data_IF_427995928421
#
_entry.id   IF_427995928421
#
_cell.length_a   1.000
_cell.length_b   1.000
_cell.length_c   1.000
_cell.angle_alpha   90.00
_cell.angle_beta   90.00
_cell.angle_gamma   90.00
#
_symmetry.space_group_name_H-M   'P 1'
#
loop_
_entity.id
_entity.type
_entity.pdbx_description
1 polymer ?
#
# COMPACT_ATOMS: atom_id res chain seq x y z
N UNK A 1 13.67 17.02 -0.04
CA UNK A 1 13.89 17.75 -1.82
C UNK A 1 13.61 16.83 -2.56
N UNK A 2 12.70 17.08 -3.30
CA UNK A 2 11.88 16.26 -4.77
C UNK A 2 13.58 16.80 -5.95
N UNK A 3 14.05 15.64 -6.09
CA UNK A 3 15.38 16.07 -7.31
C UNK A 3 14.44 15.43 -7.97
N UNK A 4 13.74 16.26 -8.56
CA UNK A 4 13.75 16.04 -10.28
C UNK A 4 14.17 15.26 -11.31
N UNK A 5 13.98 14.11 -11.94
CA UNK A 5 14.81 13.98 -12.68
C UNK A 5 15.13 15.02 -13.73
N UNK A 6 16.73 15.15 -14.42
CA UNK A 6 16.95 16.08 -15.24
C UNK A 6 16.07 16.24 -16.83
N UNK A 7 15.79 17.14 -16.91
CA UNK A 7 14.69 17.66 -18.23
C UNK A 7 15.49 16.49 -19.24
N UNK A 8 15.01 15.78 -20.40
CA UNK A 8 15.38 15.00 -21.30
C UNK A 8 15.57 16.30 -22.45
N UNK A 9 16.46 16.17 -23.01
CA UNK A 9 16.68 17.60 -23.67
C UNK A 9 15.72 16.78 -25.25
N UNK A 10 14.86 17.73 -25.57
CA UNK A 10 14.07 17.37 -26.73
C UNK A 10 14.85 16.99 -27.64
N UNK A 11 13.83 15.54 -28.11
CA UNK A 11 14.21 14.86 -29.95
C UNK A 11 13.52 15.44 -30.63
N UNK A 12 14.16 15.99 -31.65
CA UNK A 12 14.00 16.29 -32.54
C UNK A 12 13.22 15.77 -33.72
N UNK A 13 12.37 14.69 -33.36
CA UNK A 13 11.53 13.87 -34.05
C UNK A 13 9.97 14.69 -33.08
N UNK A 14 8.30 14.99 -34.02
CA UNK A 14 7.34 16.21 -34.03
C UNK A 14 6.81 14.57 -33.69
N UNK A 15 6.35 13.98 -32.95
CA UNK A 15 5.91 12.70 -32.00
C UNK A 15 5.30 13.53 -30.87
N UNK A 16 3.79 12.91 -30.03
CA UNK A 16 3.48 12.86 -28.79
C UNK A 16 2.99 11.49 -28.47
N UNK A 17 3.33 11.34 -27.82
CA UNK A 17 2.74 9.81 -26.53
C UNK A 17 1.02 10.54 -26.19
N UNK A 18 0.51 9.80 -25.92
CA UNK A 18 -1.11 9.74 -25.79
C UNK A 18 -1.62 8.82 -25.14
N UNK A 19 -2.58 8.52 -24.74
CA UNK A 19 -3.79 7.69 -24.50
C UNK A 19 -4.53 7.31 -25.75
N UNK A 20 -4.61 6.28 -26.47
CA UNK A 20 -5.86 6.15 -27.64
C UNK A 20 -7.08 6.53 -26.98
N UNK A 21 -7.69 7.25 -28.10
CA UNK A 21 -8.77 6.81 -28.42
C UNK A 21 -9.59 6.13 -29.96
N UNK A 22 -10.68 5.92 -29.42
CA UNK A 22 -11.44 4.98 -30.60
C UNK A 22 -10.45 4.79 -31.86
N UNK A 23 -10.57 5.89 -32.52
CA UNK A 23 -9.64 6.14 -33.82
C UNK A 23 -8.35 5.73 -33.40
N UNK A 24 -7.41 6.05 -33.04
CA UNK A 24 -6.27 5.65 -32.72
C UNK A 24 -5.79 4.33 -32.02
N UNK A 25 -6.95 3.65 -31.62
CA UNK A 25 -7.03 2.23 -30.94
C UNK A 25 -7.08 1.40 -32.49
N UNK A 26 -8.04 1.46 -33.63
CA UNK A 26 -8.63 1.29 -34.89
C UNK A 26 -6.57 1.79 -35.37
N UNK A 27 -6.51 2.24 -35.73
CA UNK A 27 -4.52 2.79 -36.58
C UNK A 27 -3.93 1.67 -35.48
N UNK A 28 -3.89 1.57 -34.07
CA UNK A 28 -3.13 1.06 -33.44
C UNK A 28 -2.41 -0.32 -33.87
N UNK A 29 -4.34 -1.11 -34.17
CA UNK A 29 -4.34 -2.57 -34.46
C UNK A 29 -4.25 -2.65 -35.71
N UNK A 30 -4.10 -2.06 -36.72
CA UNK A 30 -3.43 -2.10 -37.97
C UNK A 30 -2.27 -1.98 -37.88
N UNK A 31 -1.47 -1.14 -37.14
CA UNK A 31 0.12 -1.12 -37.38
C UNK A 31 0.56 -2.41 -36.61
N UNK A 32 0.08 -3.19 -35.56
CA UNK A 32 0.48 -4.11 -35.17
C UNK A 32 -0.11 -5.19 -36.16
N UNK A 33 -0.63 -5.18 -36.33
CA UNK A 33 -0.91 -6.23 -37.75
C UNK A 33 0.14 -6.39 -39.17
N UNK A 34 0.00 -5.00 -39.70
CA UNK A 34 1.19 -4.57 -40.23
C UNK A 34 2.62 -5.10 -39.81
N UNK A 35 3.39 -5.27 -38.85
CA UNK A 35 4.55 -5.14 -38.23
C UNK A 35 4.16 -7.16 -37.49
N UNK A 36 3.12 -6.92 -36.52
CA UNK A 36 3.27 -8.66 -36.48
C UNK A 36 3.08 -9.58 -37.29
N UNK A 37 2.26 -9.63 -38.19
CA UNK A 37 1.38 -10.78 -39.07
C UNK A 37 2.66 -10.54 -40.26
N UNK A 38 2.30 -9.36 -40.80
CA UNK A 38 2.85 -9.21 -42.31
C UNK A 38 4.48 -9.01 -42.33
N UNK A 39 5.28 -8.27 -41.26
CA UNK A 39 6.49 -8.16 -41.73
C UNK A 39 7.35 -9.30 -40.61
N UNK A 40 6.59 -9.19 -39.58
CA UNK A 40 7.57 -10.34 -38.96
C UNK A 40 7.18 -12.08 -38.71
N UNK A 41 5.76 -12.04 -39.24
CA UNK A 41 5.44 -13.39 -39.25
C UNK A 41 4.93 -14.11 -37.91
N UNK A 42 4.73 -13.64 -36.85
CA UNK A 42 4.98 -13.81 -35.72
C UNK A 42 3.54 -14.37 -35.29
N UNK A 43 2.69 -14.02 -36.12
CA UNK A 43 1.01 -14.48 -35.55
C UNK A 43 0.84 -14.75 -37.13
N UNK A 44 -0.55 -15.42 -37.51
CA UNK A 44 -0.94 -16.10 -37.75
C UNK A 44 -2.15 -15.38 -38.25
N UNK A 45 -2.44 -14.63 -39.51
CA UNK A 45 -3.99 -13.80 -39.46
C UNK A 45 -3.78 -12.69 -38.74
N UNK A 46 -3.90 -12.81 -37.41
CA UNK A 46 -4.38 -11.97 -36.65
C UNK A 46 -3.40 -12.06 -35.15
N UNK A 47 -2.98 -10.82 -34.99
CA UNK A 47 -2.14 -10.83 -33.29
C UNK A 47 -3.10 -10.01 -32.19
N UNK A 48 -4.78 -10.46 -32.24
CA UNK A 48 -5.23 -9.99 -31.55
C UNK A 48 -6.06 -10.90 -30.32
N UNK A 49 -6.20 -11.07 -29.33
CA UNK A 49 -6.35 -11.41 -27.68
C UNK A 49 -7.71 -10.91 -27.10
N UNK A 50 -7.38 -11.67 -26.07
CA UNK A 50 -8.41 -11.42 -24.91
C UNK A 50 -8.39 -10.09 -24.45
N UNK A 51 -7.28 -9.37 -24.14
CA UNK A 51 -6.53 -8.45 -23.58
C UNK A 51 -7.04 -7.01 -24.32
N UNK A 52 -7.45 -7.41 -25.88
CA UNK A 52 -7.79 -6.48 -26.47
C UNK A 52 -9.45 -5.71 -26.69
N UNK A 53 -9.76 -6.92 -25.67
CA UNK A 53 -11.52 -6.39 -25.68
C UNK A 53 -12.05 -6.22 -23.54
N UNK A 54 -10.39 -6.95 -23.13
CA UNK A 54 -10.82 -5.98 -21.68
C UNK A 54 -11.14 -4.66 -21.75
N UNK A 55 -12.18 -4.06 -20.85
CA UNK A 55 -12.71 -2.79 -20.41
C UNK A 55 -10.78 -1.49 -19.48
N UNK A 56 -10.25 -2.47 -19.04
CA UNK A 56 -9.17 -2.16 -18.10
C UNK A 56 -8.54 -1.79 -19.01
N UNK A 57 -7.51 -2.20 -20.45
CA UNK A 57 -7.10 -2.31 -21.33
C UNK A 57 -6.18 -1.16 -21.62
N UNK A 58 -5.36 -0.30 -21.27
CA UNK A 58 -4.58 0.91 -21.73
C UNK A 58 -3.68 0.51 -22.77
N UNK A 59 -4.06 1.72 -23.88
CA UNK A 59 -3.40 1.71 -24.87
C UNK A 59 -2.42 3.38 -25.36
N UNK A 60 -1.37 3.34 -25.62
CA UNK A 60 -0.79 4.20 -25.19
C UNK A 60 -0.19 4.22 -26.74
N UNK A 61 0.15 5.46 -27.25
CA UNK A 61 0.24 5.64 -28.94
C UNK A 61 0.75 6.97 -29.03
N UNK A 62 2.07 6.72 -29.93
CA UNK A 62 3.25 7.71 -30.29
C UNK A 62 2.27 8.17 -31.97
N UNK A 63 1.84 9.18 -31.80
CA UNK A 63 1.53 10.31 -33.10
C UNK A 63 2.03 11.32 -33.46
N UNK A 64 2.47 11.15 -34.67
CA UNK A 64 3.44 12.10 -35.52
C UNK A 64 2.37 13.53 -35.76
N UNK A 65 2.76 14.48 -34.97
CA UNK A 65 2.51 15.63 -34.73
C UNK A 65 2.67 16.85 -35.80
N UNK A 66 3.19 15.99 -37.46
CA UNK A 66 2.83 16.58 -39.11
C UNK A 66 1.47 16.38 -38.90
N UNK A 67 1.16 14.88 -39.50
CA UNK A 67 0.35 14.24 -40.02
C UNK A 67 -0.75 13.48 -39.16
N UNK A 68 -0.78 13.77 -37.45
CA UNK A 68 -1.95 13.00 -36.76
C UNK A 68 -2.11 11.36 -37.14
N UNK A 69 -0.97 10.87 -37.44
CA UNK A 69 -0.66 9.84 -37.84
C UNK A 69 -0.27 8.78 -36.77
N UNK A 70 -1.16 7.68 -36.26
CA UNK A 70 -0.40 6.66 -34.79
C UNK A 70 1.27 5.71 -35.92
N UNK A 71 2.04 6.03 -35.33
CA UNK A 71 3.29 5.77 -35.88
C UNK A 71 4.36 4.60 -34.35
N UNK A 72 3.29 4.59 -33.78
CA UNK A 72 3.91 3.53 -32.41
C UNK A 72 3.01 3.21 -31.57
N UNK A 73 2.72 2.09 -30.70
CA UNK A 73 1.91 2.05 -29.70
C UNK A 73 2.51 0.63 -28.67
N UNK A 74 1.87 0.64 -27.39
CA UNK A 74 2.21 -0.39 -26.14
C UNK A 74 0.63 -0.30 -25.91
N UNK A 75 0.64 -1.73 -25.52
CA UNK A 75 -0.71 -2.29 -24.70
C UNK A 75 -0.38 -2.57 -23.28
N UNK A 76 -1.17 -1.62 -22.14
CA UNK A 76 -0.91 -2.52 -20.61
C UNK A 76 -2.15 -3.28 -20.39
N UNK A 77 -2.24 -3.99 -19.53
CA UNK A 77 -3.66 -4.65 -19.11
C UNK A 77 -3.68 -5.69 -17.66
N UNK A 78 -4.26 -5.55 -16.85
CA UNK A 78 -4.16 -6.86 -15.75
C UNK A 78 -3.89 -8.03 -16.38
N UNK A 79 -3.25 -8.28 -15.39
CA UNK A 79 -3.06 -10.27 -16.26
C UNK A 79 -3.56 -11.09 -15.67
N UNK A 80 -4.95 -10.80 -15.44
CA UNK A 80 -5.74 -11.79 -14.69
C UNK A 80 -7.11 -11.46 -14.40
N UNK A 81 -8.08 -11.90 -14.88
CA UNK A 81 -9.61 -12.20 -14.96
C UNK A 81 -10.17 -11.42 -13.27
N UNK A 82 -11.63 -10.65 -13.76
CA UNK A 82 -11.79 -10.30 -12.21
C UNK A 82 -11.73 -9.01 -11.58
N UNK A 83 -11.03 -9.20 -10.10
CA UNK A 83 -10.38 -7.72 -9.46
C UNK A 83 -9.13 -7.47 -9.98
N UNK A 84 -8.94 -6.50 -10.06
CA UNK A 84 -7.39 -6.03 -10.18
C UNK A 84 -6.62 -6.07 -9.13
N UNK A 85 -5.46 -6.89 -9.27
CA UNK A 85 -4.29 -7.09 -7.85
C UNK A 85 -3.90 -6.30 -7.62
N UNK A 86 -3.10 -5.65 -8.54
CA UNK A 86 -2.25 -4.88 -9.17
C UNK A 86 -1.08 -6.06 -10.21
N UNK A 87 -1.66 -7.30 -10.70
CA UNK A 87 -0.64 -7.59 -11.43
C UNK A 87 -1.04 -7.06 -12.85
N UNK A 88 0.36 -6.88 -13.37
CA UNK A 88 -0.23 -6.03 -15.19
C UNK A 88 0.65 -6.60 -15.95
N UNK A 89 0.11 -6.86 -17.23
CA UNK A 89 1.08 -7.30 -18.23
C UNK A 89 1.10 -5.70 -19.52
N UNK A 90 2.68 -5.70 -20.22
CA UNK A 90 2.77 -4.81 -21.37
C UNK A 90 3.09 -5.72 -22.31
N UNK A 91 2.67 -5.16 -23.19
CA UNK A 91 2.47 -6.10 -24.77
C UNK A 91 2.66 -5.24 -25.98
N UNK A 92 2.57 -6.28 -27.03
CA UNK A 92 2.04 -5.41 -28.48
C UNK A 92 3.14 -4.33 -28.84
N UNK A 93 4.31 -3.57 -27.73
CA UNK A 93 5.11 -2.47 -28.34
C UNK A 93 5.54 -2.71 -29.80
N UNK A 94 4.92 -1.51 -30.42
CA UNK A 94 5.10 -1.69 -32.01
C UNK A 94 5.30 -0.04 -32.30
N UNK A 95 6.79 -0.16 -33.14
CA UNK A 95 6.72 1.17 -33.98
C UNK A 95 6.63 0.73 -35.47
N UNK A 96 6.19 1.56 -36.50
CA UNK A 96 6.11 2.39 -37.25
C UNK A 96 7.70 1.70 -38.59
N UNK A 97 8.21 1.26 -39.40
CA UNK A 97 8.88 0.89 -40.08
C UNK A 97 10.00 2.09 -40.54
N UNK A 98 8.60 3.10 -40.86
CA UNK A 98 9.31 4.40 -41.21
C UNK A 98 9.69 5.22 -39.96
N UNK A 99 9.16 4.86 -39.12
CA UNK A 99 9.30 5.89 -37.81
C UNK A 99 10.72 5.26 -37.08
N UNK A 100 11.41 3.92 -37.39
CA UNK A 100 12.16 3.30 -36.80
C UNK A 100 13.68 3.66 -36.38
N UNK A 101 14.18 4.79 -37.56
CA UNK A 101 15.11 5.24 -37.43
C UNK A 101 14.86 6.69 -36.65
N UNK A 102 14.08 6.93 -35.95
CA UNK A 102 13.76 7.90 -35.07
C UNK A 102 13.98 7.39 -33.69
N UNK A 103 15.06 7.40 -33.62
CA UNK A 103 15.52 7.06 -32.33
C UNK A 103 15.02 7.80 -31.12
N UNK A 104 14.06 6.62 -30.43
CA UNK A 104 13.51 7.01 -28.82
C UNK A 104 11.95 6.76 -28.86
N UNK A 105 10.85 6.64 -29.56
CA UNK A 105 9.88 6.52 -29.82
C UNK A 105 9.54 4.82 -29.38
N UNK A 106 10.01 3.67 -29.23
CA UNK A 106 9.80 2.60 -28.49
C UNK A 106 10.10 3.00 -26.83
N UNK A 107 11.40 3.64 -26.82
CA UNK A 107 12.49 4.07 -25.37
C UNK A 107 11.20 4.52 -24.81
N UNK A 108 10.55 5.53 -25.57
CA UNK A 108 9.52 6.99 -24.62
C UNK A 108 8.44 6.01 -24.64
N UNK A 109 7.59 5.18 -25.47
CA UNK A 109 6.46 4.29 -25.07
C UNK A 109 7.10 3.52 -24.25
N UNK A 110 7.97 2.34 -23.98
CA UNK A 110 7.90 2.18 -22.59
C UNK A 110 8.16 2.42 -21.50
N UNK A 111 8.96 3.81 -21.48
CA UNK A 111 9.17 4.61 -20.03
C UNK A 111 7.35 4.95 -19.74
N UNK A 112 7.06 5.71 -21.09
CA UNK A 112 5.20 6.06 -20.52
C UNK A 112 4.51 4.79 -19.83
N UNK A 113 4.78 3.77 -20.24
CA UNK A 113 4.21 2.15 -19.85
C UNK A 113 4.36 2.01 -18.45
N UNK A 114 5.83 2.04 -18.05
CA UNK A 114 6.21 1.92 -16.86
C UNK A 114 5.53 3.23 -16.12
N UNK A 115 5.61 4.42 -16.22
CA UNK A 115 4.88 5.51 -15.28
C UNK A 115 3.27 5.31 -15.42
N UNK A 116 3.21 5.22 -16.37
CA UNK A 116 0.96 4.89 -16.19
C UNK A 116 0.93 3.43 -15.23
N UNK A 117 2.06 2.36 -15.17
CA UNK A 117 1.32 1.42 -14.49
C UNK A 117 1.43 1.81 -12.88
N UNK A 118 2.34 2.86 -12.54
CA UNK A 118 2.88 3.34 -11.71
C UNK A 118 1.24 4.16 -10.93
N UNK A 119 0.55 4.91 -11.85
CA UNK A 119 -0.51 5.64 -11.55
C UNK A 119 -1.66 5.14 -11.79
N UNK A 120 -2.02 3.42 -12.27
CA UNK A 120 -2.60 2.71 -12.03
C UNK A 120 -2.55 1.34 -10.82
N UNK A 121 -1.52 2.00 -9.95
CA UNK A 121 -1.09 1.31 -8.91
C UNK A 121 -0.67 -0.14 -8.91
N UNK A 122 0.06 -0.10 -10.15
CA UNK A 122 1.07 -1.86 -10.35
C UNK A 122 1.65 -1.90 -9.57
N UNK A 123 1.75 -3.34 -9.19
CA UNK A 123 2.58 -3.64 -8.24
C UNK A 123 3.67 -4.52 -8.43
N UNK A 124 3.05 -5.48 -9.57
CA UNK A 124 4.04 -6.14 -10.24
C UNK A 124 3.49 -6.30 -12.38
N UNK A 125 4.69 -5.64 -12.43
CA UNK A 125 4.80 -5.14 -14.08
C UNK A 125 5.52 -6.41 -14.98
N UNK A 126 5.02 -7.13 -16.20
CA UNK A 126 5.90 -8.16 -16.37
C UNK A 126 5.62 -7.85 -18.41
N UNK A 127 6.66 -8.01 -18.61
CA UNK A 127 6.44 -8.43 -20.30
C UNK A 127 7.35 -9.11 -20.54
N UNK A 128 6.58 -10.07 -22.17
CA UNK A 128 7.50 -10.98 -22.67
C UNK A 128 7.81 -10.01 -24.04
N UNK A 129 9.55 -10.51 -23.94
CA UNK A 129 10.26 -9.24 -24.82
C UNK A 129 10.95 -9.87 -25.91
N UNK A 130 10.98 -9.54 -27.17
CA UNK A 130 11.47 -10.58 -28.33
C UNK A 130 12.82 -10.45 -27.98
N UNK A 131 13.89 -11.21 -28.18
CA UNK A 131 15.29 -11.16 -27.66
C UNK A 131 15.92 -10.12 -28.31
N UNK A 132 15.52 -9.42 -29.72
CA UNK A 132 16.17 -7.97 -30.39
C UNK A 132 15.99 -6.94 -29.46
N UNK A 133 14.90 -6.95 -28.63
CA UNK A 133 14.53 -5.88 -27.57
C UNK A 133 14.77 -5.62 -26.25
N UNK A 134 15.47 -7.12 -25.80
CA UNK A 134 15.90 -7.09 -24.64
C UNK A 134 17.07 -6.45 -23.79
N UNK A 135 18.02 -5.95 -24.78
CA UNK A 135 18.78 -4.66 -24.17
C UNK A 135 18.56 -3.09 -24.34
N UNK A 136 17.21 -2.91 -24.63
CA UNK A 136 16.30 -1.83 -24.58
C UNK A 136 15.43 -1.81 -23.77
N UNK A 137 15.22 -3.05 -23.05
CA UNK A 137 14.62 -3.23 -22.02
C UNK A 137 15.44 -3.17 -20.45
N UNK A 138 16.16 -3.52 -21.10
CA UNK A 138 17.25 -4.06 -19.47
C UNK A 138 18.12 -2.46 -19.05
N UNK A 139 18.21 -1.47 -20.42
CA UNK A 139 18.58 0.20 -20.27
C UNK A 139 17.52 0.60 -19.49
N UNK A 140 16.63 0.67 -19.63
CA UNK A 140 15.66 0.89 -18.65
C UNK A 140 15.39 0.35 -17.58
N UNK A 141 15.95 -0.67 -16.84
CA UNK A 141 15.87 -1.13 -15.52
C UNK A 141 14.99 -2.12 -15.29
N UNK A 142 14.80 -2.66 -16.24
CA UNK A 142 13.48 -4.38 -16.60
C UNK A 142 14.74 -5.07 -16.05
N UNK A 143 14.36 -6.18 -15.72
CA UNK A 143 14.98 -7.19 -15.12
C UNK A 143 14.67 -8.72 -15.68
N UNK A 144 15.54 -9.48 -16.49
CA UNK A 144 15.24 -10.47 -16.67
C UNK A 144 14.90 -11.47 -15.53
N UNK A 145 13.81 -12.58 -15.92
CA UNK A 145 13.41 -13.75 -15.43
C UNK A 145 13.58 -14.80 -15.97
N UNK A 146 13.99 -14.71 -16.91
CA UNK A 146 14.21 -16.13 -17.98
C UNK A 146 13.52 -16.05 -19.67
N UNK A 147 13.95 -17.07 -20.66
CA UNK A 147 13.28 -17.52 -21.94
C UNK A 147 12.29 -17.81 -22.00
N UNK A 148 11.67 -17.58 -22.95
CA UNK A 148 9.82 -18.04 -23.05
C UNK A 148 9.98 -17.95 -24.27
N UNK A 149 9.30 -18.99 -25.26
CA UNK A 149 8.50 -18.68 -26.60
C UNK A 149 7.05 -18.41 -26.82
N UNK A 150 7.14 -17.26 -27.68
CA UNK A 150 5.79 -16.93 -27.99
C UNK A 150 5.67 -17.36 -29.63
N UNK A 151 4.71 -18.06 -30.17
CA UNK A 151 4.43 -18.65 -31.24
C UNK A 151 6.02 -19.47 -31.94
N UNK A 152 6.45 -20.07 -30.84
CA UNK A 152 7.95 -20.73 -31.44
C UNK A 152 9.00 -19.80 -31.37
N UNK A 153 9.03 -18.35 -31.61
CA UNK A 153 9.87 -17.28 -31.23
C UNK A 153 10.40 -17.32 -30.15
N UNK A 154 11.98 -17.27 -29.71
CA UNK A 154 12.74 -16.75 -28.67
C UNK A 154 12.13 -15.52 -27.95
N UNK A 155 11.47 -15.23 -27.21
CA UNK A 155 11.68 -13.85 -26.33
C UNK A 155 11.82 -14.02 -25.01
N UNK A 156 11.83 -13.14 -23.86
CA UNK A 156 12.49 -13.15 -22.98
C UNK A 156 11.33 -12.43 -21.88
N UNK A 157 10.75 -13.35 -20.45
CA UNK A 157 10.07 -12.42 -19.73
C UNK A 157 11.09 -11.79 -19.07
N UNK A 158 10.42 -10.67 -18.64
CA UNK A 158 11.35 -9.49 -18.48
C UNK A 158 9.89 -8.59 -17.30
N UNK A 159 10.75 -8.47 -15.98
CA UNK A 159 9.75 -7.81 -14.93
C UNK A 159 10.38 -6.36 -14.67
N UNK A 160 9.54 -5.18 -14.34
CA UNK A 160 9.83 -3.53 -14.38
C UNK A 160 9.85 -3.37 -12.71
N UNK A 161 10.66 -3.33 -12.11
CA UNK A 161 10.88 -3.49 -10.60
C UNK A 161 9.86 -2.27 -10.00
N UNK A 162 9.25 -2.48 -9.58
CA UNK A 162 8.15 -1.41 -8.18
C UNK A 162 8.17 -1.86 -7.00
N UNK A 163 8.58 -0.60 -6.32
CA UNK A 163 8.97 -0.97 -4.92
C UNK A 163 8.36 0.38 -4.04
N UNK A 164 7.08 0.34 -4.60
CA UNK A 164 6.26 1.23 -4.04
C UNK A 164 5.69 1.18 -2.16
N UNK A 165 5.96 -0.47 -2.26
CA UNK A 165 5.36 -1.07 -0.59
C UNK A 165 7.04 -0.54 0.36
N UNK A 166 7.80 -1.07 -0.28
CA UNK A 166 9.27 -1.03 0.24
C UNK A 166 9.28 0.75 0.27
N UNK A 167 9.15 1.51 -0.48
CA UNK A 167 9.41 2.99 -0.21
C UNK A 167 8.59 3.65 0.53
N UNK A 168 7.48 3.28 0.84
CA UNK A 168 6.21 3.30 1.94
C UNK A 168 6.84 3.14 3.37
N UNK A 169 7.14 1.79 3.68
CA UNK A 169 7.94 1.10 4.75
C UNK A 169 9.05 1.83 5.06
N UNK A 170 10.09 2.15 4.03
CA UNK A 170 11.47 3.11 3.98
C UNK A 170 10.95 5.01 4.65
N UNK A 171 10.18 5.67 4.42
CA UNK A 171 9.58 6.39 4.61
C UNK A 171 8.81 6.97 5.89
N UNK A 172 8.36 5.37 6.12
CA UNK A 172 7.31 5.98 7.61
C UNK A 172 7.68 5.05 8.80
N UNK A 173 8.83 3.62 8.59
CA UNK A 173 9.19 3.59 9.83
C UNK A 173 10.30 2.96 9.92
N UNK A 174 11.37 2.84 8.31
CA UNK A 174 12.85 2.37 8.81
C UNK A 174 13.18 2.89 10.08
N UNK A 175 13.23 4.44 9.28
CA UNK A 175 13.88 5.58 10.51
C UNK A 175 14.02 4.83 11.69
N UNK A 176 13.11 4.03 12.58
CA UNK A 176 13.17 3.66 13.88
C UNK A 176 14.16 3.05 14.54
N UNK A 177 14.71 1.78 13.38
CA UNK A 177 16.23 1.21 13.79
C UNK A 177 16.90 2.32 14.87
N UNK A 178 17.41 3.30 13.67
CA UNK A 178 18.28 3.99 13.81
C UNK A 178 18.64 5.12 15.00
N UNK A 179 16.68 5.35 15.36
CA UNK A 179 16.69 6.08 16.17
C UNK A 179 16.20 5.64 17.57
N UNK A 180 15.83 4.16 17.59
CA UNK A 180 16.20 3.85 18.69
C UNK A 180 17.08 2.51 19.19
N UNK A 181 18.36 2.72 18.49
CA UNK A 181 19.12 1.88 18.21
C UNK A 181 19.19 0.25 19.09
N UNK A 182 18.65 -1.15 18.51
CA UNK A 182 19.02 -1.81 19.59
C UNK A 182 19.98 -2.73 20.18
N UNK A 183 21.11 -2.08 19.95
CA UNK A 183 22.09 -2.49 20.53
C UNK A 183 22.94 -1.41 21.70
N UNK A 184 21.73 -0.26 21.98
CA UNK A 184 21.93 0.13 23.00
C UNK A 184 21.43 0.00 24.38
N UNK A 185 22.97 -0.05 25.41
CA UNK A 185 22.57 -0.44 26.54
C UNK A 185 21.36 -0.48 27.49
N UNK A 186 20.52 0.95 27.06
CA UNK A 186 19.36 0.84 27.64
C UNK A 186 18.24 0.84 27.59
N UNK A 187 17.98 -0.57 26.38
CA UNK A 187 16.93 -1.58 26.65
C UNK A 187 17.24 -2.49 27.16
N UNK A 188 18.37 -2.79 28.15
CA UNK A 188 18.41 -4.17 29.57
C UNK A 188 18.37 -3.32 30.55
N UNK A 189 17.76 -1.94 30.38
CA UNK A 189 17.26 -1.15 31.35
C UNK A 189 15.88 -1.13 31.95
N UNK A 190 15.31 -1.54 32.93
CA UNK A 190 13.74 -1.35 33.52
C UNK A 190 13.09 0.10 32.96
N UNK A 191 14.03 0.78 32.95
CA UNK A 191 13.54 2.45 32.28
C UNK A 191 13.72 2.60 31.29
N UNK A 192 13.63 1.70 30.30
CA UNK A 192 14.36 2.22 28.83
C UNK A 192 13.55 1.03 28.09
N UNK A 193 12.45 -0.02 28.58
CA UNK A 193 11.51 -0.51 27.76
C UNK A 193 11.15 -0.65 26.68
N UNK A 194 10.70 0.21 26.30
CA UNK A 194 10.27 0.55 24.99
C UNK A 194 8.75 -0.36 24.80
N UNK A 195 7.91 -0.60 25.95
CA UNK A 195 6.39 -1.38 25.98
C UNK A 195 6.72 -2.47 27.13
N UNK A 196 8.14 -3.07 27.33
CA UNK A 196 8.58 -4.04 27.89
C UNK A 196 8.81 -5.48 27.66
N UNK A 197 9.16 -6.49 27.73
CA UNK A 197 9.05 -7.86 27.17
C UNK A 197 8.21 -8.48 26.55
N UNK A 198 7.89 -8.57 25.27
CA UNK A 198 6.49 -9.13 24.15
C UNK A 198 5.76 -7.65 23.39
N UNK A 199 6.29 -6.22 24.05
CA UNK A 199 5.64 -5.35 23.62
C UNK A 199 6.32 -4.49 22.92
N UNK A 200 7.48 -4.74 22.66
CA UNK A 200 8.74 -3.58 22.04
C UNK A 200 8.11 -3.00 20.97
N UNK A 201 7.96 -1.69 20.66
CA UNK A 201 7.26 -1.42 19.51
C UNK A 201 6.45 -1.64 19.15
N UNK A 202 5.20 -1.56 20.18
CA UNK A 202 3.79 -2.18 19.69
C UNK A 202 2.93 -0.89 19.57
N UNK A 203 1.54 -1.15 19.28
CA UNK A 203 0.95 -0.06 19.05
C UNK A 203 0.41 0.46 20.51
N UNK A 204 0.52 -0.18 21.63
CA UNK A 204 0.54 -0.03 22.94
C UNK A 204 1.41 -0.32 24.12
N UNK A 205 1.45 0.29 25.17
CA UNK A 205 2.01 -0.29 26.49
C UNK A 205 1.68 -0.52 27.56
N UNK A 206 1.92 -1.51 28.06
CA UNK A 206 1.25 -2.04 29.46
C UNK A 206 2.02 -1.03 30.66
N UNK A 207 1.38 -0.79 31.19
CA UNK A 207 1.44 0.50 32.29
C UNK A 207 2.26 -0.52 33.65
N UNK A 208 3.47 -0.62 33.88
CA UNK A 208 3.77 -1.91 35.05
C UNK A 208 2.84 -1.85 36.46
N UNK A 209 2.54 -3.35 36.77
CA UNK A 209 1.80 -2.77 38.13
C UNK A 209 0.29 -2.94 37.77
N UNK A 210 -0.29 -2.46 36.53
CA UNK A 210 -1.26 -1.78 36.27
C UNK A 210 -2.14 -3.09 35.11
N UNK A 211 -3.64 -2.51 35.04
CA UNK A 211 -4.22 -3.25 33.68
C UNK A 211 -4.53 -2.35 32.94
N UNK A 212 -3.50 -1.20 33.06
CA UNK A 212 -3.73 0.31 31.65
C UNK A 212 -2.67 -0.33 30.93
N UNK A 213 -3.19 0.44 29.63
CA UNK A 213 -2.49 0.08 28.47
C UNK A 213 -2.19 1.76 27.85
N UNK A 214 -1.21 2.04 27.63
CA UNK A 214 -1.14 3.90 27.03
C UNK A 214 -0.84 3.68 25.98
N UNK A 215 -1.40 3.94 24.66
CA UNK A 215 -1.40 4.32 23.19
C UNK A 215 -0.93 5.77 22.84
N UNK A 216 -0.17 6.17 22.22
CA UNK A 216 0.38 7.45 21.68
C UNK A 216 0.39 7.87 20.34
N UNK A 217 -0.01 8.79 19.58
CA UNK A 217 0.26 9.37 17.98
C UNK A 217 0.36 10.46 18.20
N UNK A 218 1.18 11.11 16.61
CA UNK A 218 1.32 12.28 16.55
C UNK A 218 0.15 12.66 14.82
N UNK A 219 -0.35 13.52 14.53
CA UNK A 219 -0.83 13.59 13.48
C UNK A 219 -0.21 14.39 12.30
N UNK A 220 0.32 13.80 11.18
CA UNK A 220 0.96 14.49 10.34
C UNK A 220 0.68 16.19 10.12
N UNK A 221 1.52 17.18 10.24
CA UNK A 221 1.30 18.89 10.14
C UNK A 221 0.66 18.63 8.65
N UNK A 222 0.94 17.90 7.70
CA UNK A 222 0.40 18.03 6.38
C UNK A 222 -1.26 17.90 6.45
N UNK A 223 -1.82 16.96 7.29
CA UNK A 223 -3.44 17.08 6.92
C UNK A 223 -3.62 17.98 8.36
N UNK A 224 -3.00 18.31 9.41
CA UNK A 224 -3.86 19.08 10.09
C UNK A 224 -4.21 20.53 9.55
N UNK A 225 -2.79 20.86 8.90
CA UNK A 225 -2.90 22.15 7.72
C UNK A 225 -3.94 22.47 7.02
N UNK A 226 -4.01 21.21 5.77
CA UNK A 226 -5.12 20.67 5.13
C UNK A 226 -6.20 20.83 5.27
N UNK A 227 -6.99 19.75 6.62
CA UNK A 227 -8.01 19.31 7.02
C UNK A 227 -7.88 19.03 8.84
N UNK A 228 -7.69 20.30 9.41
CA UNK A 228 -8.22 20.68 11.30
C UNK A 228 -9.08 19.81 11.51
N UNK A 229 -9.99 19.85 11.12
CA UNK A 229 -11.64 18.69 11.47
C UNK A 229 -11.45 17.51 11.50
N UNK A 230 -10.61 16.93 10.17
CA UNK A 230 -10.30 15.77 9.83
C UNK A 230 -9.11 14.92 10.86
N UNK A 231 -8.17 16.02 10.67
CA UNK A 231 -6.56 15.69 11.88
C UNK A 231 -7.68 15.71 13.27
N UNK A 232 -8.16 15.99 13.95
CA UNK A 232 -8.95 16.08 15.32
C UNK A 232 -9.56 14.57 15.52
N UNK A 233 -10.43 14.33 14.21
CA UNK A 233 -10.77 12.85 14.20
C UNK A 233 -9.97 11.63 13.97
N UNK A 234 -9.32 11.83 12.94
CA UNK A 234 -8.12 11.10 12.90
C UNK A 234 -7.24 10.80 14.05
N UNK A 235 -6.95 11.80 15.16
CA UNK A 235 -6.14 12.26 16.21
C UNK A 235 -6.54 10.71 16.82
N UNK A 236 -8.23 10.99 17.44
CA UNK A 236 -8.88 10.09 18.27
C UNK A 236 -8.70 8.37 17.71
N UNK A 237 -9.24 8.26 15.81
CA UNK A 237 -8.92 6.98 15.57
C UNK A 237 -8.48 6.33 15.82
N UNK A 238 -6.83 6.51 15.73
CA UNK A 238 -5.53 5.81 15.18
C UNK A 238 -5.31 5.19 16.56
N UNK A 239 -5.52 5.95 17.80
CA UNK A 239 -5.05 5.67 19.40
C UNK A 239 -6.35 4.49 19.31
N UNK A 240 -7.69 5.01 18.73
CA UNK A 240 -8.81 4.02 19.74
C UNK A 240 -8.28 2.82 18.63
N UNK A 241 -7.80 2.22 17.31
CA UNK A 241 -7.13 1.47 16.88
C UNK A 241 -6.10 0.37 17.53
N UNK A 242 -5.00 1.46 17.65
CA UNK A 242 -4.18 0.66 18.72
C UNK A 242 -4.75 0.18 20.18
N UNK A 243 -5.18 0.96 20.59
CA UNK A 243 -5.90 -0.01 22.07
C UNK A 243 -6.77 -1.28 21.69
N UNK A 244 -7.44 -1.71 20.45
CA UNK A 244 -8.28 -2.00 19.86
C UNK A 244 -7.13 -3.48 19.71
N UNK A 245 -6.10 -2.98 18.61
CA UNK A 245 -4.99 -4.00 18.38
C UNK A 245 -4.63 -5.05 19.72
N UNK A 246 -4.70 -3.92 20.84
CA UNK A 246 -3.65 -4.25 21.82
C UNK A 246 -5.43 -5.67 23.22
N UNK A 247 -6.97 -5.21 22.18
CA UNK A 247 -7.49 -5.74 22.80
C UNK A 247 -8.09 -5.15 24.27
N UNK A 248 -7.66 -3.67 24.38
CA UNK A 248 -8.08 -2.73 25.29
C UNK A 248 -9.29 -1.92 25.16
N UNK A 249 -9.60 -1.84 26.31
CA UNK A 249 -10.78 -1.23 26.35
C UNK A 249 -10.55 0.54 26.63
N UNK A 250 -10.91 1.47 25.47
CA UNK A 250 -10.86 2.81 25.78
C UNK A 250 -11.53 3.38 27.12
N UNK A 251 -10.14 4.06 27.63
CA UNK A 251 -11.00 4.70 29.15
C UNK A 251 -10.98 6.81 29.21
N UNK A 252 -10.09 6.70 28.63
CA UNK A 252 -10.03 8.50 28.21
C UNK A 252 -8.81 8.59 27.17
N UNK A 253 -9.00 9.72 27.27
CA UNK A 253 -8.09 10.72 26.14
C UNK A 253 -7.41 12.50 26.63
N UNK A 254 -6.11 12.34 25.95
CA UNK A 254 -5.27 13.34 26.41
C UNK A 254 -4.86 13.73 24.94
N UNK A 255 -4.92 15.59 25.03
CA UNK A 255 -4.16 15.92 23.77
C UNK A 255 -3.31 17.14 23.96
N UNK A 256 -2.14 17.10 22.92
CA UNK A 256 -1.56 17.96 23.14
C UNK A 256 -1.52 19.09 21.83
N UNK A 257 -2.08 20.49 21.67
CA UNK A 257 -2.72 21.07 20.17
C UNK A 257 -1.64 22.10 20.06
N UNK A 258 -0.95 22.64 18.88
CA UNK A 258 -0.01 23.23 18.64
C UNK A 258 -0.84 24.35 17.43
N UNK A 259 -1.46 25.41 17.56
CA UNK A 259 -1.83 25.83 16.20
C UNK A 259 -1.57 27.84 16.02
N UNK A 260 -1.58 28.27 14.88
CA UNK A 260 -1.25 29.10 14.39
C UNK A 260 -2.44 30.18 15.02
N UNK A 261 -3.72 30.05 15.37
CA UNK A 261 -4.71 30.88 15.74
C UNK A 261 -5.64 30.22 16.90
N UNK A 262 -6.64 30.69 17.90
CA UNK A 262 -7.32 30.18 18.33
C UNK A 262 -8.85 29.34 17.52
N UNK A 263 -8.71 30.41 15.98
CA UNK A 263 -10.03 29.36 14.81
C UNK A 263 -9.64 28.12 14.30
N UNK A 264 -8.15 28.07 14.44
CA UNK A 264 -7.38 27.03 13.81
C UNK A 264 -7.21 26.05 15.07
N UNK A 265 -6.74 26.27 16.25
CA UNK A 265 -7.14 25.19 17.19
C UNK A 265 -8.93 24.61 17.45
N UNK A 266 -9.42 25.34 17.66
CA UNK A 266 -10.98 25.64 17.55
C UNK A 266 -11.64 24.44 16.85
N UNK A 267 -11.32 23.93 15.43
CA UNK A 267 -11.37 23.32 14.59
C UNK A 267 -10.78 21.78 14.97
N UNK A 268 -9.62 21.83 14.82
CA UNK A 268 -8.89 20.53 15.15
C UNK A 268 -9.90 20.13 16.55
N UNK A 269 -10.18 21.17 18.11
CA UNK A 269 -10.82 20.50 19.06
C UNK A 269 -12.11 19.94 17.98
N UNK A 270 -13.05 20.52 17.71
CA UNK A 270 -13.86 20.03 17.48
C UNK A 270 -14.28 18.48 16.55
N UNK A 271 -13.08 18.64 15.25
CA UNK A 271 -12.96 17.12 14.85
C UNK A 271 -12.44 15.82 16.09
N UNK A 272 -11.61 16.19 16.77
CA UNK A 272 -11.81 15.88 18.21
C UNK A 272 -12.65 15.13 19.07
N UNK A 273 -13.27 16.49 19.53
CA UNK A 273 -14.85 16.35 20.09
C UNK A 273 -15.59 15.22 19.11
N UNK A 274 -15.66 15.14 17.93
CA UNK A 274 -16.85 14.69 17.35
C UNK A 274 -15.76 13.13 17.68
N UNK A 275 -15.06 12.73 17.33
CA UNK A 275 -14.27 11.20 17.38
C UNK A 275 -14.82 10.89 18.89
N UNK A 276 -14.05 11.67 19.82
CA UNK A 276 -14.43 11.22 21.20
C UNK A 276 -15.50 10.83 21.79
N UNK A 277 -16.85 11.78 20.82
CA UNK A 277 -18.19 11.56 21.36
C UNK A 277 -18.36 10.37 20.59
N UNK A 278 -18.56 9.59 18.87
CA UNK A 278 -18.58 9.05 18.43
C UNK A 278 -18.22 7.65 18.97
N UNK A 279 -16.61 7.22 19.33
CA UNK A 279 -16.36 6.45 20.30
C UNK A 279 -16.68 6.65 21.65
N UNK A 280 -17.45 7.60 22.46
CA UNK A 280 -17.96 7.26 23.80
C UNK A 280 -17.08 7.19 24.98
N UNK A 281 -15.86 7.67 23.97
CA UNK A 281 -14.73 7.62 25.09
C UNK A 281 -14.04 9.64 25.72
N UNK A 282 -14.14 9.60 27.30
CA UNK A 282 -14.00 11.35 27.45
C UNK A 282 -12.83 11.63 27.25
N UNK A 283 -12.82 12.90 26.87
CA UNK A 283 -11.25 13.77 26.92
C UNK A 283 -10.86 13.95 28.56
N UNK A 284 -10.09 14.00 28.90
CA UNK A 284 -9.45 13.73 30.34
C UNK A 284 -8.88 15.34 30.09
N UNK A 285 -8.42 15.71 29.81
CA UNK A 285 -7.94 17.04 29.49
C UNK A 285 -6.82 17.03 28.44
N UNK A 286 -5.63 17.93 28.47
CA UNK A 286 -4.76 18.20 27.79
C UNK A 286 -3.89 19.61 27.80
N UNK A 287 -3.16 20.01 26.72
CA UNK A 287 -2.56 21.49 26.65
C UNK A 287 -2.68 21.57 25.29
N UNK A 288 -3.06 23.12 25.02
CA UNK A 288 -2.92 23.99 23.99
C UNK A 288 -2.60 25.18 23.92
N UNK A 289 -1.16 25.35 22.71
CA UNK A 289 -0.53 26.67 22.22
C UNK A 289 -1.28 27.19 21.17
N UNK A 290 -0.96 28.46 20.85
CA UNK A 290 -1.30 28.94 19.66
C UNK A 290 -0.16 29.85 19.45
N UNK A 291 -0.46 30.71 18.33
CA UNK A 291 0.70 31.24 17.63
C UNK A 291 2.25 30.22 17.36
N UNK A 292 2.00 29.19 17.19
CA UNK A 292 2.87 28.19 17.04
C UNK A 292 2.88 27.32 15.68
N UNK A 293 3.46 26.43 15.17
CA UNK A 293 3.17 25.50 13.91
C UNK A 293 1.94 24.48 14.75
N UNK A 294 1.39 24.43 13.26
CA UNK A 294 0.40 22.96 13.79
C UNK A 294 0.89 21.67 13.99
N UNK A 295 0.67 21.42 14.95
CA UNK A 295 0.93 19.96 15.91
C UNK A 295 0.10 19.35 16.83
N UNK A 296 -0.47 18.06 16.40
CA UNK A 296 -1.82 17.71 17.23
C UNK A 296 -1.33 16.23 17.60
N UNK A 297 -0.84 15.67 18.67
CA UNK A 297 -0.72 14.44 19.24
C UNK A 297 -1.66 14.03 20.74
N UNK A 298 -2.11 12.37 20.25
CA UNK A 298 -3.35 12.45 21.55
C UNK A 298 -2.55 11.00 21.82
N UNK A 299 -3.13 10.90 23.40
CA UNK A 299 -2.74 9.76 24.32
C UNK A 299 -3.81 9.43 24.82
N UNK A 300 -4.16 7.87 24.39
CA UNK A 300 -5.49 7.04 24.57
C UNK A 300 -4.66 6.21 25.79
N UNK A 301 -5.75 6.03 26.82
CA UNK A 301 -5.69 5.16 27.75
C UNK A 301 -6.82 4.34 27.96
N UNK A 302 -6.52 2.77 28.12
CA UNK A 302 -7.31 1.60 28.14
C UNK A 302 -7.08 0.76 28.95
N UNK A 303 -8.16 -0.50 29.13
CA UNK A 303 -8.05 -1.24 30.26
C UNK A 303 -7.89 -2.56 29.12
N UNK A 304 -6.95 -3.36 29.78
CA UNK A 304 -6.81 -4.87 29.38
C UNK A 304 -5.77 -5.98 30.67
N UNK A 305 -6.77 -6.72 30.79
CA UNK A 305 -6.16 -7.73 32.08
C UNK A 305 -5.33 -8.77 31.13
N UNK A 306 -5.51 -9.11 29.92
CA UNK A 306 -4.47 -10.13 29.19
C UNK A 306 -4.43 -9.26 27.55
N UNK A 307 -3.29 -7.90 27.56
CA UNK A 307 -3.12 -7.55 26.27
C UNK A 307 -2.86 -8.38 25.14
N UNK A 308 -3.15 -8.15 23.90
CA UNK A 308 -2.64 -8.85 22.91
C UNK A 308 -1.22 -8.26 22.64
N UNK A 309 -0.12 -8.96 22.47
CA UNK A 309 0.99 -8.60 21.35
C UNK A 309 1.14 -8.28 20.35
N UNK A 310 1.62 -7.39 19.56
CA UNK A 310 1.88 -7.62 18.13
C UNK A 310 3.34 -8.48 17.72
N UNK A 311 3.84 -8.67 18.96
CA UNK A 311 5.19 -9.95 18.80
C UNK A 311 4.80 -11.13 19.22
N UNK A 312 3.42 -11.77 19.47
CA UNK A 312 2.85 -12.74 20.14
C UNK A 312 2.81 -13.74 18.96
N UNK A 313 3.28 -13.88 17.56
CA UNK A 313 3.06 -14.79 16.91
C UNK A 313 4.12 -15.49 16.82
N UNK A 314 4.26 -17.08 15.64
CA UNK A 314 4.92 -17.74 15.37
C UNK A 314 5.12 -18.16 13.91
N UNK A 315 5.78 -18.29 13.41
CA UNK A 315 6.24 -19.20 11.97
C UNK A 315 4.92 -20.37 11.98
N UNK A 316 4.65 -20.54 10.66
CA UNK A 316 3.39 -21.43 10.95
C UNK A 316 1.98 -21.08 11.05
N UNK A 317 1.88 -20.12 11.49
CA UNK A 317 0.64 -19.61 11.99
C UNK A 317 -0.28 -18.87 10.86
N UNK A 318 -1.60 -18.97 11.06
CA UNK A 318 -2.07 -17.97 9.62
C UNK A 318 -2.32 -16.55 9.75
N UNK A 319 -1.76 -15.78 8.88
CA UNK A 319 -2.17 -14.54 9.27
C UNK A 319 -3.72 -14.19 8.42
N UNK A 320 -4.36 -13.33 9.31
CA UNK A 320 -5.87 -12.73 8.83
C UNK A 320 -5.25 -10.90 8.69
N UNK A 321 -6.56 -10.62 7.29
CA UNK A 321 -6.88 -8.96 7.64
C UNK A 321 -8.08 -8.84 7.75
N UNK A 322 -8.41 -7.93 8.64
CA UNK A 322 -9.73 -7.84 8.77
C UNK A 322 -10.14 -6.43 8.75
N UNK A 323 -10.76 -5.57 7.59
CA UNK A 323 -10.97 -4.42 7.06
C UNK A 323 -12.48 -3.70 7.18
N UNK A 324 -12.50 -2.89 7.36
CA UNK A 324 -14.34 -2.06 7.55
C UNK A 324 -14.08 -1.94 5.49
N UNK A 325 -14.53 -2.26 4.79
CA UNK A 325 -14.71 -2.09 3.52
C UNK A 325 -15.80 -1.00 3.21
N UNK A 326 -16.99 -0.65 4.10
CA UNK A 326 -17.89 0.46 4.17
C UNK A 326 -17.55 1.45 4.16
N UNK A 327 -17.06 2.34 2.91
CA UNK A 327 -16.32 3.57 2.96
C UNK A 327 -16.26 4.35 2.13
N UNK A 328 -15.17 5.08 1.63
CA UNK A 328 -14.49 5.93 0.73
C UNK A 328 -12.92 6.13 0.92
N UNK A 329 -13.15 6.50 -0.43
CA UNK A 329 -11.42 7.65 0.20
C UNK A 329 -11.79 8.76 0.93
N UNK A 330 -11.30 9.40 1.21
CA UNK A 330 -11.31 10.95 1.74
C UNK A 330 -10.92 11.54 0.78
N UNK A 331 -12.08 13.15 1.03
CA UNK A 331 -11.89 13.83 -0.04
C UNK A 331 -10.23 14.52 -0.24
N UNK A 332 -9.66 14.55 -0.76
CA UNK A 332 -8.39 15.14 -0.97
C UNK A 332 -7.31 14.33 -0.91
N UNK A 333 -7.30 13.22 0.10
CA UNK A 333 -6.33 12.10 0.44
C UNK A 333 -7.01 10.61 -0.61
N UNK A 334 -7.18 10.65 -1.78
CA UNK A 334 -7.65 9.82 -2.49
C UNK A 334 -6.73 8.95 -2.56
N UNK A 335 -6.55 7.64 -2.63
CA UNK A 335 -5.23 6.86 -2.86
C UNK A 335 -4.29 6.43 -1.25
N UNK A 336 -4.41 7.42 -0.18
CA UNK A 336 -4.13 7.38 0.72
C UNK A 336 -5.21 6.92 2.10
N UNK A 337 -6.65 7.63 2.51
CA UNK A 337 -6.96 7.23 3.20
C UNK A 337 -8.45 6.51 3.15
N UNK A 338 -9.06 6.08 3.53
CA UNK A 338 -9.82 5.02 3.55
C UNK A 338 -11.01 5.55 4.80
N UNK A 339 -11.99 6.51 4.35
CA UNK A 339 -12.82 6.66 5.95
C UNK A 339 -13.89 6.00 6.16
N UNK A 340 -14.22 4.68 6.69
CA UNK A 340 -15.06 3.92 7.34
C UNK A 340 -15.37 4.11 8.21
N UNK A 341 -14.98 5.24 8.67
CA UNK A 341 -15.60 5.37 10.54
C UNK A 341 -16.33 6.95 10.47
N UNK A 342 -16.09 7.87 9.66
CA UNK A 342 -16.96 8.63 9.99
C UNK A 342 -18.17 8.68 9.82
N UNK A 343 -19.28 7.85 9.08
CA UNK A 343 -20.18 7.77 9.14
C UNK A 343 -21.00 6.27 9.74
N UNK A 344 -20.42 5.70 10.69
CA UNK A 344 -20.96 4.43 11.61
C UNK A 344 -21.25 5.03 13.04
N UNK A 345 -22.11 4.30 13.25
CA UNK A 345 -22.88 4.61 15.17
C UNK A 345 -21.98 4.23 15.77
N UNK A 346 -22.18 5.15 17.14
CA UNK A 346 -21.50 5.28 18.07
C UNK A 346 -21.16 3.16 18.47
N UNK A 347 -22.25 2.34 18.24
CA UNK A 347 -22.81 1.35 18.59
C UNK A 347 -21.88 0.22 17.63
N UNK A 348 -21.28 0.57 16.63
CA UNK A 348 -20.75 0.01 15.08
C UNK A 348 -19.28 0.34 15.75
N UNK A 349 -18.90 1.62 16.14
CA UNK A 349 -17.63 1.87 16.46
C UNK A 349 -17.17 1.03 17.90
N UNK A 350 -17.67 0.99 19.02
CA UNK A 350 -17.47 0.10 19.76
C UNK A 350 -17.62 -1.22 19.55
N UNK A 351 -18.23 -1.97 18.79
CA UNK A 351 -18.38 -3.09 18.37
C UNK A 351 -17.27 -3.42 17.36
N UNK A 352 -16.52 -2.99 16.89
CA UNK A 352 -15.21 -2.87 15.76
C UNK A 352 -14.04 -2.45 17.15
N UNK A 353 -14.20 -1.69 18.12
CA UNK A 353 -13.28 -1.85 19.02
C UNK A 353 -12.74 -2.85 19.83
N UNK A 354 -14.25 -3.91 19.99
CA UNK A 354 -13.58 -4.78 20.71
C UNK A 354 -13.29 -6.49 19.95
N UNK A 355 -13.60 -6.39 18.82
CA UNK A 355 -13.04 -7.36 17.92
C UNK A 355 -11.67 -8.44 18.26
N UNK A 356 -10.88 -7.52 17.95
CA UNK A 356 -10.07 -8.40 18.56
C UNK A 356 -9.53 -8.88 20.45
N UNK A 357 -10.11 -8.15 21.15
CA UNK A 357 -10.24 -8.27 22.50
C UNK A 357 -11.39 -9.86 22.62
N UNK A 358 -12.10 -9.77 21.58
CA UNK A 358 -13.46 -10.81 21.56
C UNK A 358 -12.85 -12.20 20.97
N UNK A 359 -12.25 -11.84 19.90
CA UNK A 359 -11.40 -13.14 19.15
C UNK A 359 -10.18 -13.44 20.12
N UNK A 360 -8.87 -12.96 21.05
CA UNK A 360 -7.93 -12.98 21.58
C UNK A 360 -7.53 -14.15 20.76
N UNK A 361 -6.54 -13.56 19.08
CA UNK A 361 -5.79 -13.73 18.87
C UNK A 361 -4.25 -13.85 19.37
N UNK A 362 -3.80 -14.66 18.94
CA UNK A 362 -1.39 -14.97 19.32
C UNK A 362 -1.06 -13.42 19.33
N UNK A 363 -1.25 -12.66 17.81
CA UNK A 363 -0.83 -11.59 17.72
C UNK A 363 -1.81 -10.28 16.86
N UNK A 364 -1.92 -9.20 17.20
CA UNK A 364 -2.68 -8.74 16.81
C UNK A 364 -2.11 -7.09 16.32
N UNK A 365 -1.60 -6.38 15.23
CA UNK A 365 -1.53 -4.75 14.66
C UNK A 365 -2.90 -4.23 14.33
N UNK A 366 -3.16 -3.09 14.34
CA UNK A 366 -3.89 -2.06 13.62
C UNK A 366 -3.16 -2.08 12.37
N UNK A 367 -3.87 -1.69 11.21
CA UNK A 367 -3.49 -1.11 10.15
C UNK A 367 -3.28 0.19 9.96
N UNK A 368 -1.96 0.98 10.33
CA UNK A 368 -1.56 2.30 10.25
C UNK A 368 -0.98 2.68 8.96
N UNK A 369 -0.09 3.84 9.48
CA UNK A 369 0.63 4.48 7.92
C UNK A 369 1.43 3.50 7.26
N UNK A 370 2.16 2.43 7.52
CA UNK A 370 2.73 1.82 6.85
C UNK A 370 2.22 0.94 5.78
N UNK A 371 0.93 0.75 5.98
CA UNK A 371 -0.13 0.47 5.16
C UNK A 371 -0.23 -0.86 5.15
N UNK A 372 -1.05 -1.45 4.62
CA UNK A 372 -1.71 -3.14 4.89
C UNK A 372 -0.28 -3.91 5.25
N UNK A 373 0.54 -3.96 3.86
CA UNK A 373 1.72 -5.48 3.78
C UNK A 373 2.80 -4.75 4.69
N UNK A 374 3.11 -3.31 4.75
CA UNK A 374 3.58 -2.99 6.08
C UNK A 374 3.75 -3.06 7.37
N UNK A 375 2.10 -3.24 7.68
CA UNK A 375 1.95 -3.52 9.07
C UNK A 375 1.59 -5.07 8.75
N UNK A 376 1.56 -5.43 8.85
CA UNK A 376 2.14 -7.57 8.15
C UNK A 376 3.39 -7.74 8.78
N UNK A 377 4.29 -6.77 7.77
CA UNK A 377 6.16 -7.05 7.98
C UNK A 377 5.84 -6.90 9.27
N UNK A 378 5.44 -6.02 10.29
CA UNK A 378 5.76 -5.30 11.56
C UNK A 378 5.23 -6.46 12.73
N UNK A 379 3.86 -6.68 12.42
CA UNK A 379 3.79 -7.77 13.32
C UNK A 379 4.70 -9.21 13.26
N UNK A 380 4.94 -9.44 11.73
CA UNK A 380 5.95 -10.91 11.11
C UNK A 380 7.56 -10.52 12.79
N UNK A 381 7.84 -8.97 12.00
CA UNK A 381 9.43 -8.67 12.68
C UNK A 381 9.19 -8.65 14.11
N UNK A 382 7.91 -8.24 14.71
CA UNK A 382 7.99 -8.50 16.31
C UNK A 382 7.85 -9.94 16.81
N UNK A 383 6.80 -10.32 16.13
CA UNK A 383 6.72 -11.79 16.45
C UNK A 383 8.73 -12.80 15.67
N UNK A 384 9.24 -12.39 15.97
CA UNK A 384 11.00 -12.75 14.64
C UNK A 384 10.67 -14.00 13.60
N UNK A 385 9.82 -13.50 12.88
CA UNK A 385 9.37 -14.03 11.71
C UNK A 385 9.64 -13.37 10.52
N UNK A 386 9.11 -14.31 9.47
CA UNK A 386 8.73 -13.08 8.45
C UNK A 386 6.80 -13.47 7.92
N UNK A 387 6.76 -13.08 6.88
CA UNK A 387 5.55 -13.48 6.18
C UNK A 387 5.05 -13.53 4.73
N UNK A 388 4.45 -14.48 4.20
CA UNK A 388 4.16 -14.46 2.60
C UNK A 388 2.58 -14.06 2.70
N UNK A 389 2.12 -13.81 1.40
CA UNK A 389 0.94 -13.18 1.63
C UNK A 389 0.16 -13.03 0.22
N UNK A 390 -0.59 -13.67 0.49
CA UNK A 390 -1.72 -14.43 -0.84
C UNK A 390 -2.37 -12.88 -1.58
N UNK A 391 -2.23 -12.27 -2.37
CA UNK A 391 -2.28 -10.94 -2.89
C UNK A 391 -4.20 -11.16 -3.23
N UNK A 392 -4.33 -11.85 -3.88
CA UNK A 392 -6.17 -12.10 -4.57
C UNK A 392 -6.58 -12.26 -2.92
N UNK A 393 -6.26 -13.15 -1.58
CA UNK A 393 -6.94 -13.14 -0.97
C UNK A 393 -6.77 -11.85 -0.04
N UNK A 394 -6.25 -11.04 -0.05
CA UNK A 394 -6.60 -9.46 0.51
C UNK A 394 -7.41 -8.74 0.24
N UNK A 395 -8.88 -8.52 1.44
CA UNK A 395 -10.21 -7.77 1.24
C UNK A 395 -10.14 -6.25 0.84
N UNK A 396 -10.51 -6.42 -0.26
CA UNK A 396 -10.52 -4.87 -0.97
C UNK A 396 -11.61 -4.79 -1.61
N UNK A 397 -11.84 -2.78 -1.87
CA UNK A 397 -13.07 -2.33 -2.26
C UNK A 397 -12.93 -2.68 -4.19
N UNK A 398 -14.04 -2.69 -4.69
CA UNK A 398 -13.95 -3.47 -6.22
C UNK A 398 -13.18 -2.67 -6.63
N UNK A 399 -13.70 -1.01 -6.35
CA UNK A 399 -13.09 0.23 -7.28
C UNK A 399 -11.92 0.52 -6.83
N UNK A 400 -10.98 0.24 -6.11
CA UNK A 400 -10.07 0.53 -5.64
C UNK A 400 -8.37 -0.13 -6.40
N UNK A 401 -7.36 0.71 -6.73
CA UNK A 401 -6.16 0.37 -7.28
C UNK A 401 -5.81 -0.64 -6.24
N UNK A 402 -5.41 -1.85 -6.32
CA UNK A 402 -4.02 -3.08 -5.32
C UNK A 402 -3.07 -1.81 -4.90
N UNK A 403 -2.06 -1.05 -5.23
CA UNK A 403 -1.55 -0.37 -5.00
C UNK A 403 -1.79 0.55 -3.88
N UNK A 404 -2.73 1.36 -4.19
CA UNK A 404 -2.89 2.53 -3.30
C UNK A 404 -4.16 1.06 -1.94
N UNK A 405 -4.61 0.61 -2.38
CA UNK A 405 -5.06 -0.65 -0.93
C UNK A 405 -4.65 -1.04 -0.25
N UNK A 406 -2.89 -1.56 -0.60
CA UNK A 406 -2.20 -2.01 -0.38
C UNK A 406 -1.05 -1.18 0.54
N UNK A 407 -0.72 0.06 0.67
CA UNK A 407 -0.72 1.20 1.04
C UNK A 407 -1.32 1.97 1.55
N UNK A 408 -2.54 2.19 1.67
CA UNK A 408 -3.41 3.49 2.42
C UNK A 408 -3.82 3.25 3.79
N UNK A 409 -4.11 4.13 4.68
CA UNK A 409 -4.61 4.13 5.65
C UNK A 409 -6.27 3.20 5.65
N UNK A 410 -6.41 2.43 5.94
CA UNK A 410 -7.93 2.02 6.08
C UNK A 410 -8.97 2.15 7.11
N UNK A 411 -8.95 3.21 8.00
CA UNK A 411 -9.82 3.69 8.76
C UNK A 411 -9.88 2.46 10.21
N UNK A 412 -10.53 1.55 9.59
CA UNK A 412 -10.54 0.52 10.40
C UNK A 412 -9.96 -0.72 9.80
N UNK A 413 -8.89 -1.72 10.28
CA UNK A 413 -8.22 -2.48 9.94
C UNK A 413 -7.07 -3.15 10.95
N UNK A 414 -7.57 -4.57 10.93
CA UNK A 414 -6.54 -4.97 11.40
C UNK A 414 -5.79 -6.31 10.90
N UNK A 415 -4.43 -6.43 11.36
CA UNK A 415 -3.50 -7.81 10.59
C UNK A 415 -3.24 -8.46 12.19
N UNK A 416 -4.06 -9.70 12.20
CA UNK A 416 -3.94 -11.05 13.54
C UNK A 416 -3.15 -12.08 12.90
N UNK A 417 -2.14 -12.49 13.65
CA UNK A 417 -1.89 -14.10 13.33
C UNK A 417 -2.37 -14.80 14.76
N UNK A 418 -3.02 -16.19 14.07
CA UNK A 418 -3.64 -16.95 15.15
C UNK A 418 -3.09 -18.48 14.18
N UNK A 419 -3.81 -19.76 15.28
CA UNK A 419 -4.04 -21.17 14.74
C UNK A 419 -4.86 -20.89 14.06
N UNK A 420 -5.20 -21.52 12.33
CA UNK A 420 -5.88 -21.00 11.74
C UNK A 420 -7.70 -21.76 11.96
N UNK A 421 -7.62 -22.93 13.03
CA UNK A 421 -8.41 -22.88 13.90
C UNK A 421 -9.44 -22.00 14.69
N UNK A 422 -8.23 -21.30 15.28
CA UNK A 422 -8.92 -20.34 16.40
C UNK A 422 -9.51 -18.78 16.22
N UNK A 423 -8.43 -18.41 14.95
CA UNK A 423 -9.14 -16.87 14.46
C UNK A 423 -10.64 -16.56 14.57
N UNK A 424 -11.49 -15.85 15.08
CA UNK A 424 -12.34 -15.57 14.58
C UNK A 424 -12.98 -14.12 14.43
N UNK A 425 -12.44 -13.56 14.10
CA UNK A 425 -12.76 -11.60 13.93
C UNK A 425 -13.46 -11.24 13.00
N UNK A 426 -14.74 -12.37 12.84
CA UNK A 426 -15.71 -12.19 12.02
C UNK A 426 -17.07 -11.30 12.67
N UNK A 427 -17.28 -10.28 11.80
CA UNK A 427 -18.37 -9.25 11.81
C UNK A 427 -18.96 -8.92 10.33
N UNK A 428 -20.59 -8.44 10.74
CA UNK A 428 -20.93 -8.14 9.70
C UNK A 428 -20.53 -6.44 9.09
N UNK A 429 -19.37 -5.88 10.27
CA UNK A 429 -19.60 -4.27 9.46
C UNK A 429 -18.07 -4.67 9.39
N UNK A 430 -17.22 -5.46 9.12
CA UNK A 430 -15.86 -6.37 8.23
C UNK A 430 -15.80 -7.39 7.10
N UNK A 431 -15.00 -7.00 6.53
CA UNK A 431 -14.49 -8.23 5.63
C UNK A 431 -13.48 -9.13 6.30
N UNK A 432 -13.05 -10.27 6.74
CA UNK A 432 -12.10 -10.86 6.99
C UNK A 432 -11.86 -12.06 6.46
N UNK A 433 -10.54 -11.99 6.13
CA UNK A 433 -9.75 -13.10 5.60
C UNK A 433 -8.50 -13.81 5.81
N UNK A 434 -8.31 -14.52 5.59
CA UNK A 434 -7.02 -15.71 6.05
C UNK A 434 -6.03 -15.23 4.78
N UNK A 435 -4.79 -14.41 4.89
CA UNK A 435 -4.59 -14.29 3.68
C UNK A 435 -3.02 -14.64 2.95
N UNK A 436 -2.48 -15.47 4.01
CA UNK A 436 -0.79 -16.09 4.52
C UNK A 436 -1.05 -16.60 5.53
N UNK A 437 0.47 -16.93 5.73
CA UNK A 437 1.23 -17.55 7.00
C UNK A 437 2.60 -16.58 7.37
N UNK A 438 3.01 -16.59 8.81
CA UNK A 438 4.10 -16.41 9.34
C UNK A 438 4.79 -17.25 8.85
N UNK A 439 5.97 -16.90 8.62
CA UNK A 439 7.42 -18.11 8.58
C UNK A 439 9.02 -17.49 8.98
N UNK A 440 9.76 -18.55 8.87
CA UNK A 440 10.98 -18.20 9.33
C UNK A 440 11.86 -17.24 8.62
N UNK A 441 11.41 -17.07 7.53
CA UNK A 441 12.34 -16.07 6.36
C UNK A 441 12.32 -14.81 6.45
N UNK A 442 12.67 -14.07 7.12
CA UNK A 442 12.57 -12.30 7.19
C UNK A 442 11.60 -11.57 6.19
N UNK A 443 11.20 -10.21 6.63
CA UNK A 443 10.79 -10.19 5.20
C UNK A 443 9.07 -10.00 5.07
N UNK A 444 8.87 -9.36 3.86
CA UNK A 444 7.80 -10.01 3.11
C UNK A 444 7.57 -10.02 2.10
N UNK A 445 7.09 -11.30 1.43
CA UNK A 445 6.44 -11.93 0.29
C UNK A 445 5.46 -11.59 -0.02
N UNK A 446 4.81 -11.27 -1.64
CA UNK A 446 3.63 -11.69 -2.01
C UNK A 446 3.80 -12.59 -3.08
N UNK A 447 3.00 -13.42 -2.58
CA UNK A 447 2.26 -14.64 -3.84
C UNK A 447 1.58 -14.80 -4.25
N UNK A 448 1.67 -14.70 -5.99
CA UNK A 448 0.45 -14.15 -6.72
C UNK A 448 -0.12 -15.41 -7.36
N UNK A 449 -1.06 -15.36 -8.26
CA UNK A 449 -2.30 -16.81 -8.34
C UNK A 449 -1.41 -17.54 -9.22
N UNK A 450 -0.20 -17.24 -10.24
CA UNK A 450 0.68 -17.87 -11.15
C UNK A 450 1.71 -18.92 -10.14
N UNK A 451 1.25 -18.59 -8.56
CA UNK A 451 2.50 -19.11 -7.79
C UNK A 451 4.19 -18.50 -7.60
N UNK A 452 3.86 -17.24 -8.57
CA UNK A 452 5.23 -16.63 -8.21
C UNK A 452 5.54 -15.83 -6.85
N UNK A 453 6.54 -15.80 -6.43
CA UNK A 453 6.15 -15.18 -5.19
C UNK A 453 7.42 -13.66 -5.62
N UNK A 454 6.94 -12.98 -4.96
CA UNK A 454 8.26 -11.45 -4.89
C UNK A 454 7.77 -11.16 -3.71
N UNK A 455 9.33 -10.36 -3.78
CA UNK A 455 9.35 -9.58 -2.49
C UNK A 455 9.25 -8.18 -2.52
N UNK A 456 8.21 -8.09 -1.14
CA UNK A 456 7.57 -6.45 -0.81
C UNK A 456 8.51 -5.59 0.13
N UNK A 457 9.05 -6.54 1.20
CA UNK A 457 10.06 -6.01 2.33
C UNK A 457 10.84 -6.83 2.69
N UNK A 458 12.04 -6.84 2.30
CA UNK A 458 13.34 -7.62 2.40
C UNK A 458 13.49 -7.99 3.50
N UNK A 459 13.93 -7.35 4.97
CA UNK A 459 14.15 -7.87 5.98
C UNK A 459 13.61 -7.53 7.02
N UNK A 460 13.21 -6.18 7.03
CA UNK A 460 12.55 -5.70 8.53
C UNK A 460 11.89 -4.39 7.93
N UNK A 461 10.92 -4.14 8.81
CA UNK A 461 9.71 -2.92 8.78
C UNK A 461 10.71 -1.75 9.30
N UNK A 462 10.49 -1.86 10.92
CA UNK A 462 11.36 -1.25 11.87
C UNK A 462 12.28 -1.50 12.51
N UNK A 463 13.00 -2.05 11.78
CA UNK A 463 14.79 -2.71 12.67
C UNK A 463 14.67 -2.91 14.31
N UNK A 464 13.30 -2.67 14.84
CA UNK A 464 13.62 -3.54 15.94
C UNK A 464 13.59 -4.51 16.69
N UNK A 465 13.41 -5.59 15.77
CA UNK A 465 13.22 -6.71 15.92
C UNK A 465 12.33 -7.54 16.69
N UNK A 466 12.42 -8.32 17.25
CA UNK A 466 11.64 -9.17 18.06
C UNK A 466 11.52 -8.81 19.28
N UNK A 467 9.78 -8.19 19.52
CA UNK A 467 9.45 -7.92 20.74
C UNK A 467 9.83 -8.16 22.02
#
# INVERSE_FOLDING_TARGET
MLMGAPPVPPSTGSWTIMEADRVQRRAYRKLRCDVFVDEQGLFDGSDRDATDDDCRAIVLVAVDSLGGEVIGGVRLAPAVTGRDIGWWTGGRLVVARAARNNSGIGRALVRTACARALEEGVLRFEATVQRASVLLFEQLGWVSLGATLINGVDHELMRWPIDRIASLVESTKSFLATLLDPSDSWRDSPAASLGGTGFVGDDGAPVPGTDVIVATDAILPRLIDRDPEWAGWCSVLVNINDLAAMGANPVGLMNSIGARDISFARRIMNGLRSGAQAWAVPVLGGHTQVDVTSSLSVTALGRAERPIPGGGGRAGQALSITVDLNGGWRRGFDGAQWDSSSSRSAAELQALTRMVRDAQPAAAKDISMAGIVGTVGMLAEASGCGAIVTVERIPAPASVSAGDWLTCFPGFGMVTADDASRSRMDSALTSTAEVGELVVQRGVSLRWPDGVITEAVQDSVTGLGRA
#
